data_IF_978274779553
#
_entry.id   IF_978274779553
#
_cell.length_a   1.000
_cell.length_b   1.000
_cell.length_c   1.000
_cell.angle_alpha   90.00
_cell.angle_beta   90.00
_cell.angle_gamma   90.00
#
_symmetry.space_group_name_H-M   'P 1'
#
loop_
_entity.id
_entity.type
_entity.pdbx_description
1 polymer ?
#
# COMPACT_ATOMS: atom_id res chain seq x y z
N UNK A 1 43.24 5.61 28.33
CA UNK A 1 42.50 5.41 29.20
C UNK A 1 41.35 5.64 29.41
N UNK A 2 40.55 4.95 30.88
CA UNK A 2 39.11 4.58 30.82
C UNK A 2 37.99 5.86 30.04
N UNK A 3 37.48 6.11 29.17
CA UNK A 3 36.75 7.23 28.73
C UNK A 3 35.82 7.08 30.40
N UNK A 4 35.75 8.49 30.50
CA UNK A 4 35.23 8.78 31.77
C UNK A 4 33.65 9.59 31.46
N UNK A 5 32.74 8.99 31.83
CA UNK A 5 31.29 9.51 31.02
C UNK A 5 31.18 11.19 30.68
N UNK A 6 31.88 11.86 31.48
CA UNK A 6 31.72 13.41 31.52
C UNK A 6 32.84 13.48 30.32
N UNK A 7 34.03 12.90 29.47
CA UNK A 7 34.70 12.98 28.34
C UNK A 7 33.45 12.30 27.27
N UNK A 8 32.97 11.47 27.23
CA UNK A 8 32.27 10.73 26.36
C UNK A 8 31.19 11.31 26.11
N UNK A 9 30.20 12.07 27.18
CA UNK A 9 29.50 13.17 26.26
C UNK A 9 29.73 14.37 25.91
N UNK A 10 30.96 14.76 26.38
CA UNK A 10 31.89 15.92 25.69
C UNK A 10 31.59 15.52 24.47
N UNK A 11 32.42 15.14 24.03
CA UNK A 11 32.96 14.14 22.77
C UNK A 11 31.41 14.05 21.65
N UNK A 12 30.45 13.85 22.50
CA UNK A 12 29.22 13.37 21.68
C UNK A 12 28.75 14.90 21.57
N UNK A 13 28.79 15.83 22.52
CA UNK A 13 28.53 17.52 22.16
C UNK A 13 29.22 17.72 20.90
N UNK A 14 30.64 17.41 21.12
CA UNK A 14 30.94 17.95 19.93
C UNK A 14 30.80 17.80 18.44
N UNK A 15 30.08 16.13 18.84
CA UNK A 15 30.24 15.78 17.24
C UNK A 15 28.87 16.47 16.44
N UNK A 16 28.19 16.56 17.61
CA UNK A 16 26.45 17.06 17.27
C UNK A 16 26.79 18.69 17.05
N UNK A 17 27.66 19.43 17.28
CA UNK A 17 28.17 21.02 17.39
C UNK A 17 28.59 20.92 16.03
N UNK A 18 29.67 20.04 15.44
CA UNK A 18 29.77 20.30 14.15
C UNK A 18 29.30 19.68 12.96
N UNK A 19 27.84 21.01 12.63
CA UNK A 19 26.88 20.63 12.08
C UNK A 19 27.21 20.14 10.50
N UNK A 20 28.25 20.66 10.04
CA UNK A 20 28.56 20.42 8.45
C UNK A 20 29.18 18.51 8.46
N UNK A 21 29.58 18.00 9.71
CA UNK A 21 29.74 16.80 9.60
C UNK A 21 28.92 15.95 10.11
N UNK A 22 28.01 16.47 11.17
CA UNK A 22 27.09 15.60 11.91
C UNK A 22 26.21 15.25 10.83
N UNK A 23 25.75 13.47 10.99
CA UNK A 23 24.53 13.07 10.16
C UNK A 23 23.19 12.67 11.01
N UNK A 24 23.64 12.05 12.51
CA UNK A 24 22.34 12.11 13.41
C UNK A 24 23.17 11.95 14.98
N UNK A 25 22.03 11.71 15.49
CA UNK A 25 21.95 12.07 16.97
C UNK A 25 20.82 10.58 17.48
N UNK A 26 20.69 9.29 18.46
CA UNK A 26 19.49 8.91 18.81
C UNK A 26 19.61 8.67 20.15
N UNK A 27 19.03 8.96 20.96
CA UNK A 27 18.82 8.70 22.37
C UNK A 27 18.08 8.31 22.81
N UNK A 28 18.13 6.87 23.48
CA UNK A 28 16.71 5.74 23.81
C UNK A 28 17.59 4.82 24.71
N UNK A 29 16.54 4.53 25.59
CA UNK A 29 16.36 3.28 27.04
C UNK A 29 16.87 4.06 27.78
N UNK A 30 16.11 3.65 29.04
CA UNK A 30 16.36 4.70 30.24
C UNK A 30 17.05 4.23 31.21
N UNK A 31 17.55 5.05 32.10
CA UNK A 31 18.70 4.60 33.07
C UNK A 31 17.75 4.98 34.38
N UNK A 32 18.54 3.46 35.04
CA UNK A 32 17.68 3.00 36.68
C UNK A 32 17.38 4.32 37.48
N UNK A 33 16.23 4.57 38.20
CA UNK A 33 16.28 5.98 38.50
C UNK A 33 15.70 7.36 38.10
N UNK A 34 15.46 7.42 36.58
CA UNK A 34 15.58 8.05 35.95
C UNK A 34 13.38 7.99 35.38
N UNK A 35 12.76 8.79 35.61
CA UNK A 35 11.38 8.69 35.05
C UNK A 35 11.55 9.69 33.62
N UNK A 36 11.16 9.09 32.56
CA UNK A 36 11.59 9.49 31.61
C UNK A 36 9.85 9.75 30.53
N UNK A 37 9.45 11.17 30.32
CA UNK A 37 7.76 11.16 29.71
C UNK A 37 8.69 10.89 27.87
N UNK A 38 9.66 10.55 27.58
CA UNK A 38 10.03 10.95 26.04
C UNK A 38 10.63 9.70 26.44
N UNK A 39 10.90 8.58 25.11
CA UNK A 39 11.28 7.30 25.20
C UNK A 39 12.65 7.34 24.25
N UNK A 40 12.42 8.11 23.14
CA UNK A 40 13.44 8.05 22.17
C UNK A 40 13.41 9.44 21.68
N UNK A 41 14.72 9.99 21.50
CA UNK A 41 14.85 11.22 20.82
C UNK A 41 15.44 11.18 19.52
N UNK A 42 15.48 11.56 18.63
CA UNK A 42 16.17 11.11 17.16
C UNK A 42 16.56 13.20 16.83
N UNK A 43 17.68 13.40 16.78
CA UNK A 43 18.40 14.36 16.05
C UNK A 43 19.07 14.46 14.42
N UNK A 44 18.91 15.67 13.58
CA UNK A 44 19.39 15.72 12.84
C UNK A 44 19.91 16.70 11.88
N UNK A 45 20.51 17.11 11.56
CA UNK A 45 20.67 18.55 10.83
C UNK A 45 19.40 18.66 9.73
N UNK A 46 19.47 20.16 9.93
CA UNK A 46 18.75 20.75 8.66
C UNK A 46 18.67 21.55 8.04
N UNK A 47 18.81 22.19 6.77
CA UNK A 47 18.42 23.45 6.09
C UNK A 47 17.36 23.91 5.99
N UNK A 48 17.08 25.14 6.99
CA UNK A 48 16.60 25.82 7.10
C UNK A 48 16.67 27.62 6.73
N UNK A 49 16.14 27.83 5.55
CA UNK A 49 16.43 29.88 5.54
C UNK A 49 17.88 29.79 5.06
N UNK A 50 18.64 29.31 4.56
CA UNK A 50 19.72 29.06 4.93
C UNK A 50 20.93 28.97 5.59
N UNK A 51 20.21 28.24 6.73
CA UNK A 51 21.07 28.56 8.17
C UNK A 51 20.98 26.49 8.53
N UNK A 52 21.71 25.55 8.90
CA UNK A 52 21.60 24.51 9.02
C UNK A 52 21.55 24.53 10.91
N UNK A 53 20.11 23.95 11.33
CA UNK A 53 19.41 24.20 12.27
C UNK A 53 19.41 22.22 12.71
N UNK A 54 19.23 21.87 13.91
CA UNK A 54 19.03 20.67 14.36
C UNK A 54 17.78 20.65 14.48
N UNK A 55 16.87 19.36 14.11
CA UNK A 55 15.31 18.73 14.20
C UNK A 55 15.99 17.76 15.00
N UNK A 56 14.67 17.77 16.06
CA UNK A 56 14.65 17.66 17.51
C UNK A 56 13.42 16.55 17.29
N UNK A 57 13.17 15.34 17.26
CA UNK A 57 11.97 14.39 17.20
C UNK A 57 11.78 13.46 18.62
N UNK A 58 11.17 14.08 19.34
CA UNK A 58 10.60 13.10 21.27
C UNK A 58 9.42 12.89 20.44
N UNK A 59 9.79 11.11 20.94
CA UNK A 59 8.68 9.87 20.72
C UNK A 59 8.45 9.73 22.32
N UNK A 60 7.10 9.95 22.89
CA UNK A 60 6.78 9.49 23.96
C UNK A 60 6.12 7.76 23.92
N UNK A 61 6.35 6.79 22.98
CA UNK A 61 5.54 6.01 22.89
C UNK A 61 4.39 5.99 22.00
N UNK A 62 3.79 7.03 21.72
CA UNK A 62 2.55 7.24 21.09
C UNK A 62 2.15 7.71 19.89
N UNK A 63 2.93 9.14 20.51
CA UNK A 63 3.23 10.51 19.20
C UNK A 63 4.76 10.92 19.49
N UNK A 64 5.08 11.65 18.06
CA UNK A 64 6.36 12.10 18.07
C UNK A 64 5.86 13.81 17.87
N UNK A 65 6.78 14.65 18.69
CA UNK A 65 6.89 16.02 18.42
C UNK A 65 8.33 16.40 17.98
N UNK A 66 8.01 17.41 17.08
CA UNK A 66 9.34 17.57 16.01
C UNK A 66 9.31 19.22 16.76
N UNK A 67 10.94 19.59 16.88
CA UNK A 67 10.85 21.01 16.94
C UNK A 67 12.62 21.35 16.53
N UNK A 68 12.72 22.23 15.33
CA UNK A 68 13.96 22.74 14.51
C UNK A 68 14.39 24.02 15.36
N UNK A 69 15.59 24.04 15.99
CA UNK A 69 16.63 24.52 17.11
C UNK A 69 17.57 24.92 16.81
N UNK A 70 18.10 26.14 17.22
CA UNK A 70 19.71 26.02 16.65
C UNK A 70 19.94 26.15 18.42
N UNK A 71 20.69 24.57 18.42
CA UNK A 71 21.15 24.61 19.85
C UNK A 71 22.60 24.74 19.86
N UNK A 72 22.90 25.56 21.24
CA UNK A 72 24.37 26.19 21.74
C UNK A 72 25.03 24.64 22.54
N UNK A 73 25.66 24.07 22.86
CA UNK A 73 26.86 23.43 23.30
C UNK A 73 26.32 22.63 24.39
N UNK A 74 25.66 24.00 25.91
CA UNK A 74 25.22 23.49 26.84
C UNK A 74 23.72 23.26 26.28
N UNK A 75 23.04 23.56 25.64
CA UNK A 75 21.42 22.87 25.36
C UNK A 75 21.66 21.57 24.80
N UNK A 76 22.87 20.79 24.17
CA UNK A 76 22.46 19.80 23.94
C UNK A 76 23.36 18.82 24.62
N UNK A 77 24.77 19.71 26.27
CA UNK A 77 24.90 18.37 26.80
C UNK A 77 23.48 18.34 28.01
N UNK A 78 22.54 19.90 28.35
CA UNK A 78 21.52 19.73 28.47
C UNK A 78 20.65 18.37 28.32
N UNK A 79 20.23 18.14 27.28
CA UNK A 79 19.86 17.43 26.47
C UNK A 79 20.44 16.02 27.12
N UNK A 80 21.48 15.52 26.07
CA UNK A 80 22.30 14.03 26.60
C UNK A 80 21.88 14.00 28.31
N UNK A 81 21.77 15.01 29.33
CA UNK A 81 21.75 14.44 30.59
C UNK A 81 19.86 13.98 30.86
N UNK A 82 19.67 14.05 30.23
CA UNK A 82 17.95 14.12 30.48
C UNK A 82 17.64 12.56 31.29
N UNK A 83 18.33 11.24 30.95
CA UNK A 83 18.06 10.29 31.59
C UNK A 83 18.07 9.42 30.66
N UNK A 84 18.88 9.35 29.76
CA UNK A 84 19.00 8.23 28.44
C UNK A 84 20.29 7.52 28.91
N UNK A 85 19.84 5.90 28.39
CA UNK A 85 20.86 4.86 28.53
C UNK A 85 22.02 4.76 27.42
N UNK A 86 21.19 4.52 26.31
CA UNK A 86 22.12 4.59 25.00
C UNK A 86 22.10 5.87 23.79
N UNK A 87 23.20 5.76 23.45
CA UNK A 87 23.28 7.17 22.23
C UNK A 87 24.16 7.09 21.47
N UNK A 88 23.67 6.60 20.47
CA UNK A 88 24.39 6.78 18.92
C UNK A 88 24.68 8.07 17.99
N UNK A 89 25.41 8.36 17.98
CA UNK A 89 25.70 9.35 17.47
C UNK A 89 27.00 9.14 16.14
N UNK A 90 26.29 9.62 14.54
CA UNK A 90 26.69 9.29 13.28
C UNK A 90 27.25 10.68 12.80
N UNK A 91 28.88 10.63 12.15
CA UNK A 91 29.40 11.49 11.95
C UNK A 91 29.83 11.22 10.75
N UNK A 92 30.04 12.10 9.37
CA UNK A 92 30.47 11.40 8.10
C UNK A 92 31.24 10.50 8.06
N UNK A 93 32.68 10.69 8.88
CA UNK A 93 33.13 9.56 8.88
C UNK A 93 33.72 8.28 9.93
N UNK A 94 32.33 8.30 10.59
CA UNK A 94 31.80 7.12 11.34
C UNK A 94 31.23 7.26 12.78
N UNK A 95 30.44 6.08 13.31
CA UNK A 95 30.11 6.53 14.32
C UNK A 95 30.74 6.32 15.73
N UNK A 96 29.76 7.13 16.97
CA UNK A 96 30.23 6.81 18.40
C UNK A 96 28.79 6.09 18.85
N UNK A 97 29.12 4.88 19.78
CA UNK A 97 27.87 4.21 20.28
C UNK A 97 28.43 4.37 21.82
N UNK A 98 27.89 5.25 22.69
CA UNK A 98 27.75 5.24 24.24
C UNK A 98 26.46 4.32 24.94
N UNK A 99 26.99 3.66 26.00
CA UNK A 99 25.94 3.14 26.42
C UNK A 99 26.59 3.23 28.18
N UNK A 100 25.60 3.56 28.66
CA UNK A 100 25.40 3.72 30.23
C UNK A 100 25.44 2.62 31.03
N UNK A 101 25.86 2.22 31.82
CA UNK A 101 26.24 1.18 32.92
C UNK A 101 24.93 1.10 33.72
N UNK A 102 24.07 -0.07 34.15
CA UNK A 102 23.68 0.30 36.21
C UNK A 102 24.60 0.59 37.09
N UNK A 103 25.69 0.66 36.76
CA UNK A 103 26.93 1.42 37.73
C UNK A 103 27.01 2.75 37.31
N UNK A 104 26.74 3.27 36.32
CA UNK A 104 26.78 5.10 35.43
C UNK A 104 28.28 4.96 34.76
N UNK A 105 28.45 3.67 34.65
CA UNK A 105 30.05 4.21 33.69
C UNK A 105 29.39 4.21 32.28
N UNK A 106 30.07 4.76 31.34
CA UNK A 106 30.19 4.76 29.80
C UNK A 106 31.08 3.63 29.12
N UNK A 107 30.00 2.91 28.68
CA UNK A 107 31.09 2.15 27.38
C UNK A 107 30.90 2.60 25.89
N UNK A 108 31.86 2.76 25.79
CA UNK A 108 31.58 3.70 24.50
C UNK A 108 32.66 2.70 23.26
N UNK A 109 31.98 2.30 21.82
CA UNK A 109 32.81 1.96 20.84
C UNK A 109 32.63 3.24 19.36
N UNK A 110 33.60 2.43 18.75
CA UNK A 110 33.88 3.69 17.87
C UNK A 110 33.97 2.89 16.36
N UNK A 111 33.28 3.44 15.59
CA UNK A 111 33.37 2.43 14.27
C UNK A 111 33.45 3.51 12.99
N UNK A 112 34.70 3.06 12.07
CA UNK A 112 34.74 3.95 10.67
C UNK A 112 33.75 3.47 10.03
N UNK A 113 32.88 4.31 9.25
CA UNK A 113 32.59 4.21 7.62
C UNK A 113 31.59 5.31 7.14
N UNK A 114 31.61 5.47 6.13
CA UNK A 114 30.43 6.56 5.38
C UNK A 114 29.60 7.04 5.66
N UNK A 115 29.16 7.73 6.43
CA UNK A 115 27.77 8.36 6.67
C UNK A 115 27.44 9.27 5.28
N UNK A 116 25.88 9.55 4.93
CA UNK A 116 25.65 10.42 4.09
C UNK A 116 25.00 11.73 5.02
N UNK A 117 25.30 12.80 5.27
CA UNK A 117 24.53 14.04 5.89
C UNK A 117 23.40 13.89 4.81
N UNK A 118 21.90 14.27 4.90
CA UNK A 118 20.89 14.41 4.82
C UNK A 118 20.41 16.42 5.06
N UNK A 119 20.39 17.09 4.48
CA UNK A 119 19.91 18.57 5.20
C UNK A 119 18.61 18.99 4.66
N UNK A 120 17.49 17.71 4.18
CA UNK A 120 16.64 18.44 3.80
C UNK A 120 15.65 18.03 5.11
N UNK A 121 14.43 19.40 5.39
CA UNK A 121 13.89 19.75 6.36
C UNK A 121 11.93 18.98 6.44
N UNK A 122 12.44 18.91 4.63
CA UNK A 122 11.09 17.95 3.95
C UNK A 122 11.58 16.74 3.56
N UNK A 123 10.33 15.88 4.60
CA UNK A 123 10.48 14.63 4.62
C UNK A 123 10.23 14.08 2.92
N UNK A 124 10.76 14.00 2.39
CA UNK A 124 10.20 13.49 0.38
C UNK A 124 9.88 12.60 0.82
N UNK A 125 8.46 12.20 0.80
CA UNK A 125 7.75 11.00 0.78
C UNK A 125 8.43 10.41 -0.45
N UNK A 126 8.97 8.83 -0.06
CA UNK A 126 9.27 7.79 -1.20
C UNK A 126 8.04 7.84 -2.42
N UNK A 127 8.27 8.49 -3.12
CA UNK A 127 6.86 8.56 -4.07
C UNK A 127 6.91 7.19 -5.20
N UNK A 128 6.17 6.45 -5.45
CA UNK A 128 6.42 5.35 -6.51
C UNK A 128 6.14 5.86 -7.84
N UNK A 129 5.48 7.00 -8.25
CA UNK A 129 5.18 8.08 -9.40
C UNK A 129 5.57 9.67 -8.87
N UNK A 130 6.23 10.30 -9.50
CA UNK A 130 6.90 11.54 -9.06
C UNK A 130 5.65 12.54 -9.99
N UNK A 131 5.11 13.58 -9.08
CA UNK A 131 4.30 14.26 -9.62
C UNK A 131 4.15 15.02 -10.89
N UNK A 132 5.68 14.84 -11.47
CA UNK A 132 5.72 15.28 -12.70
C UNK A 132 5.81 13.95 -13.88
N UNK A 133 5.25 12.97 -13.45
CA UNK A 133 4.99 12.03 -14.29
C UNK A 133 4.50 12.18 -15.42
N UNK A 134 4.57 12.54 -17.26
CA UNK A 134 3.47 12.63 -18.09
C UNK A 134 2.25 12.41 -18.06
N UNK A 135 2.19 11.17 -17.21
CA UNK A 135 0.80 10.66 -17.33
C UNK A 135 -0.10 11.15 -16.36
N UNK A 136 -0.04 11.67 -14.95
CA UNK A 136 -0.21 12.54 -14.19
C UNK A 136 -1.04 13.73 -14.37
N UNK A 137 -0.01 14.52 -15.58
CA UNK A 137 -0.28 15.63 -16.54
C UNK A 137 -1.05 15.35 -16.94
N UNK A 138 -1.37 14.32 -17.94
CA UNK A 138 -2.24 14.46 -19.15
C UNK A 138 -3.71 13.66 -18.67
N UNK A 139 -3.60 13.08 -17.83
CA UNK A 139 -5.21 12.55 -17.04
C UNK A 139 -5.20 13.72 -16.29
N UNK A 140 -4.86 15.14 -16.05
CA UNK A 140 -5.07 15.77 -15.64
C UNK A 140 -5.32 15.76 -13.73
N UNK A 141 -4.68 15.25 -13.17
CA UNK A 141 -4.04 14.70 -11.83
C UNK A 141 -3.31 15.97 -10.94
N UNK A 142 -2.05 16.25 -12.06
CA UNK A 142 -1.43 17.27 -12.16
C UNK A 142 -1.11 18.29 -12.68
N UNK A 143 -0.66 19.36 -12.71
CA UNK A 143 -0.71 20.90 -14.02
C UNK A 143 0.86 20.90 -14.65
N UNK A 144 0.66 21.01 -15.45
CA UNK A 144 1.72 21.37 -16.85
C UNK A 144 3.19 21.88 -15.85
N UNK A 145 3.36 22.16 -14.61
CA UNK A 145 4.16 22.17 -13.74
C UNK A 145 5.09 21.40 -12.89
N UNK A 146 3.91 20.08 -13.30
CA UNK A 146 4.05 18.89 -12.24
C UNK A 146 3.75 18.94 -10.66
N UNK A 147 2.97 19.57 -10.34
CA UNK A 147 2.30 19.81 -8.99
C UNK A 147 1.25 19.25 -8.95
N UNK A 148 1.04 18.42 -8.06
CA UNK A 148 -0.98 17.55 -7.88
C UNK A 148 -1.51 18.68 -7.47
N UNK A 149 -3.00 18.65 -8.29
CA UNK A 149 -3.85 20.26 -8.11
C UNK A 149 -4.63 20.07 -6.92
N UNK A 150 -4.79 20.40 -5.96
CA UNK A 150 -5.37 20.65 -4.92
C UNK A 150 -6.56 20.15 -4.76
N UNK A 151 -7.18 20.24 -5.54
CA UNK A 151 -8.48 19.24 -6.12
C UNK A 151 -8.51 18.00 -6.54
N UNK A 152 -7.27 17.73 -6.56
CA UNK A 152 -7.27 16.06 -7.37
C UNK A 152 -5.92 15.28 -6.22
N UNK A 153 -5.88 15.30 -4.62
CA UNK A 153 -5.31 15.23 -3.87
C UNK A 153 -5.42 13.71 -3.58
N UNK A 154 -7.29 13.41 -3.56
CA UNK A 154 -7.31 11.71 -3.28
C UNK A 154 -6.82 11.16 -4.36
N UNK A 155 -7.08 11.15 -5.73
CA UNK A 155 -6.82 10.66 -6.93
C UNK A 155 -5.10 10.33 -6.76
N UNK A 156 -4.65 11.56 -6.45
CA UNK A 156 -3.29 11.20 -6.19
C UNK A 156 -2.87 10.02 -5.59
N UNK A 157 -3.83 10.51 -4.24
CA UNK A 157 -2.78 9.20 -3.08
C UNK A 157 -3.61 7.73 -3.25
N UNK A 158 -4.97 7.43 -4.22
CA UNK A 158 -5.37 6.89 -4.82
C UNK A 158 -4.72 6.16 -5.49
N UNK A 159 -3.86 6.92 -6.66
CA UNK A 159 -2.90 5.69 -7.93
C UNK A 159 -1.38 5.54 -6.84
N UNK A 160 -0.98 6.60 -5.51
CA UNK A 160 -0.28 6.28 -4.74
C UNK A 160 -0.24 4.76 -3.83
N UNK A 161 -1.66 4.37 -3.24
CA UNK A 161 -1.92 3.24 -2.27
C UNK A 161 -1.93 2.13 -3.37
N UNK A 162 -2.39 2.49 -4.47
CA UNK A 162 -2.78 1.36 -5.58
C UNK A 162 -1.38 0.84 -5.82
N UNK A 163 -0.29 1.46 -6.37
CA UNK A 163 0.80 1.22 -6.53
C UNK A 163 1.73 0.22 -4.98
N UNK A 164 1.51 0.96 -4.18
CA UNK A 164 1.75 -0.03 -3.04
C UNK A 164 1.27 -1.69 -2.75
N UNK A 165 0.06 -1.76 -3.10
CA UNK A 165 -0.34 -3.00 -3.30
C UNK A 165 0.12 -3.82 -4.52
N UNK A 166 -0.17 -3.33 -5.72
CA UNK A 166 0.01 -3.74 -6.93
C UNK A 166 1.63 -4.03 -7.09
N UNK A 167 2.77 -3.57 -6.51
CA UNK A 167 3.99 -3.12 -6.89
C UNK A 167 4.23 -4.37 -5.93
N UNK A 168 4.16 -5.13 -4.86
CA UNK A 168 4.75 -5.65 -4.28
C UNK A 168 3.80 -7.69 -4.45
N UNK A 169 2.89 -7.03 -4.50
CA UNK A 169 2.02 -8.19 -5.16
C UNK A 169 2.48 -8.96 -6.51
N UNK A 170 3.12 -8.24 -7.29
CA UNK A 170 3.41 -8.76 -8.49
C UNK A 170 4.69 -9.36 -8.17
N UNK A 171 5.44 -8.58 -7.50
CA UNK A 171 7.22 -9.24 -6.93
C UNK A 171 7.23 -10.47 -6.55
N UNK A 172 5.80 -10.54 -5.73
CA UNK A 172 5.82 -11.81 -4.81
C UNK A 172 5.14 -13.20 -5.61
N UNK A 173 4.26 -12.83 -6.30
CA UNK A 173 3.60 -13.83 -7.25
C UNK A 173 4.52 -14.47 -8.13
N UNK A 174 5.59 -13.54 -8.74
CA UNK A 174 6.76 -13.48 -10.04
C UNK A 174 7.60 -14.71 -9.43
N UNK A 175 8.18 -14.02 -8.19
CA UNK A 175 8.91 -14.64 -7.40
C UNK A 175 8.86 -15.88 -6.70
N UNK A 176 7.51 -16.44 -6.97
CA UNK A 176 6.37 -17.46 -6.25
C UNK A 176 6.41 -18.33 -7.32
N UNK A 177 6.90 -18.10 -8.36
CA UNK A 177 6.62 -18.72 -10.09
C UNK A 177 4.41 -18.82 -10.39
N UNK A 178 4.27 -17.96 -9.73
CA UNK A 178 2.36 -17.74 -9.86
C UNK A 178 2.55 -16.96 -10.93
N UNK A 179 3.14 -16.18 -11.27
CA UNK A 179 3.22 -14.92 -13.00
C UNK A 179 4.82 -15.25 -13.15
N UNK A 180 4.19 -15.17 -15.09
CA UNK A 180 5.78 -15.13 -15.50
C UNK A 180 6.29 -13.98 -15.12
N UNK A 181 7.93 -14.58 -15.24
CA UNK A 181 8.90 -12.83 -15.14
C UNK A 181 8.73 -12.11 -16.89
N UNK A 182 8.56 -11.05 -16.96
CA UNK A 182 8.15 -10.32 -17.84
C UNK A 182 9.28 -9.82 -18.87
N UNK A 183 9.03 -10.45 -19.78
CA UNK A 183 10.59 -9.65 -21.02
C UNK A 183 9.87 -9.00 -22.59
N UNK A 184 10.36 -8.68 -22.74
CA UNK A 184 10.11 -7.64 -23.90
C UNK A 184 9.19 -8.72 -24.87
N UNK A 185 9.87 -9.80 -25.26
CA UNK A 185 8.85 -10.98 -26.14
C UNK A 185 7.65 -11.60 -25.82
N UNK A 186 7.79 -11.31 -23.95
CA UNK A 186 6.73 -11.76 -23.09
C UNK A 186 6.45 -10.66 -22.20
N UNK A 187 5.55 -9.66 -22.54
CA UNK A 187 5.49 -8.81 -21.34
C UNK A 187 4.22 -9.01 -20.62
N UNK A 188 4.41 -8.63 -19.02
CA UNK A 188 3.66 -8.99 -18.45
C UNK A 188 1.69 -8.39 -18.86
N UNK A 189 0.68 -9.29 -18.81
CA UNK A 189 -0.56 -8.80 -19.36
C UNK A 189 -1.35 -8.30 -18.44
N UNK A 190 -1.85 -7.08 -18.29
CA UNK A 190 -2.88 -7.19 -17.38
C UNK A 190 -4.35 -6.62 -17.82
N UNK A 191 -5.27 -6.90 -17.66
CA UNK A 191 -6.84 -6.79 -17.88
C UNK A 191 -7.30 -5.91 -16.89
N UNK A 192 -7.57 -4.58 -16.98
CA UNK A 192 -8.65 -3.60 -16.22
C UNK A 192 -9.82 -3.64 -16.93
N UNK A 193 -10.77 -4.61 -16.18
CA UNK A 193 -12.47 -4.67 -16.30
C UNK A 193 -12.92 -3.75 -15.71
N UNK A 194 -13.56 -2.80 -16.08
CA UNK A 194 -14.45 -1.56 -15.72
C UNK A 194 -13.61 -0.71 -15.66
N UNK A 195 -12.71 -0.44 -16.26
CA UNK A 195 -11.16 0.82 -16.10
C UNK A 195 -11.71 2.26 -16.33
N UNK A 196 -13.04 2.69 -16.69
CA UNK A 196 -13.57 4.24 -16.67
C UNK A 196 -12.61 5.23 -17.28
N UNK A 197 -11.97 6.35 -16.22
CA UNK A 197 -11.37 6.91 -17.11
C UNK A 197 -9.79 6.58 -16.57
N UNK A 198 -9.52 5.44 -16.62
CA UNK A 198 -8.48 4.57 -16.62
C UNK A 198 -7.11 5.37 -16.14
N UNK A 199 -7.45 6.39 -14.85
CA UNK A 199 -6.49 7.13 -14.22
C UNK A 199 -4.99 5.91 -13.52
N UNK A 200 -5.85 4.82 -12.99
CA UNK A 200 -5.47 3.72 -12.49
C UNK A 200 -4.33 2.58 -12.80
N UNK A 201 -5.32 1.97 -14.53
CA UNK A 201 -4.15 1.33 -16.18
C UNK A 201 -3.18 2.15 -16.12
N UNK A 202 -3.28 3.67 -16.58
CA UNK A 202 -1.98 3.86 -16.68
C UNK A 202 -1.35 4.50 -15.82
N UNK A 203 -1.48 4.21 -14.44
CA UNK A 203 -0.88 4.20 -13.22
C UNK A 203 0.02 3.20 -12.92
N UNK A 204 -0.36 1.85 -13.26
CA UNK A 204 -0.24 0.51 -13.05
C UNK A 204 1.09 0.62 -14.53
N UNK A 205 0.64 1.13 -15.61
CA UNK A 205 1.62 0.37 -16.90
C UNK A 205 2.10 1.13 -16.46
N UNK A 206 2.72 2.70 -16.02
CA UNK A 206 3.95 4.07 -16.12
C UNK A 206 4.78 3.31 -15.20
N UNK A 207 4.28 2.96 -13.98
CA UNK A 207 5.14 2.04 -12.73
C UNK A 207 5.50 1.19 -12.89
N UNK A 208 5.11 -0.02 -13.95
CA UNK A 208 5.59 -1.20 -14.26
C UNK A 208 6.84 -1.09 -14.96
N UNK A 209 6.58 -0.84 -15.85
CA UNK A 209 6.96 -0.19 -16.91
C UNK A 209 8.58 0.58 -16.70
N UNK A 210 8.20 1.59 -15.81
CA UNK A 210 9.41 2.64 -14.69
C UNK A 210 10.21 1.15 -14.32
N UNK A 211 10.18 0.40 -14.25
CA UNK A 211 10.75 -0.35 -12.92
C UNK A 211 11.44 -1.76 -13.62
N UNK A 212 11.97 -1.56 -15.49
CA UNK A 212 12.54 -2.41 -16.09
C UNK A 212 11.04 -3.51 -16.59
N UNK A 213 9.89 -3.54 -16.30
CA UNK A 213 8.85 -4.84 -16.00
C UNK A 213 8.21 -4.37 -17.83
N UNK A 214 8.50 -4.95 -18.59
CA UNK A 214 7.65 -5.12 -20.39
C UNK A 214 5.90 -5.09 -19.89
N UNK A 215 5.31 -4.71 -20.02
CA UNK A 215 3.98 -4.53 -19.69
C UNK A 215 2.88 -4.17 -21.25
N UNK A 216 1.79 -5.05 -21.21
CA UNK A 216 0.53 -4.72 -22.22
C UNK A 216 -0.21 -4.73 -21.32
N UNK A 217 -0.99 -4.07 -21.39
CA UNK A 217 -2.42 -3.41 -20.59
C UNK A 217 -3.78 -3.23 -21.80
N UNK A 218 -4.49 -3.54 -21.49
CA UNK A 218 -6.13 -3.57 -21.84
C UNK A 218 -6.83 -3.10 -20.85
N UNK A 219 -7.04 -2.19 -21.20
CA UNK A 219 -8.54 -1.50 -20.32
C UNK A 219 -9.73 -1.59 -20.98
N UNK A 220 -10.99 -2.46 -20.39
CA UNK A 220 -12.25 -2.72 -20.58
C UNK A 220 -13.19 -1.42 -19.98
N UNK A 221 -13.87 -0.94 -20.74
CA UNK A 221 -15.21 -0.33 -20.48
C UNK A 221 -16.34 -0.15 -21.74
N UNK A 222 -17.50 -0.35 -21.45
CA UNK A 222 -18.78 -0.08 -21.52
C UNK A 222 -19.15 1.19 -22.58
N UNK A 223 -18.39 2.48 -21.90
CA UNK A 223 -18.43 3.56 -23.01
C UNK A 223 -18.03 3.33 -23.85
N UNK A 224 -17.67 3.93 -25.10
CA UNK A 224 -17.31 4.40 -26.58
C UNK A 224 -16.27 6.14 -26.41
N UNK A 225 -16.89 6.70 -25.23
CA UNK A 225 -16.55 7.64 -24.80
C UNK A 225 -15.48 7.82 -24.07
N UNK A 226 -15.44 6.93 -23.41
CA UNK A 226 -14.34 6.43 -22.06
C UNK A 226 -12.81 6.10 -22.93
N UNK A 227 -13.12 4.92 -23.88
CA UNK A 227 -12.23 3.92 -24.88
C UNK A 227 -11.58 5.14 -25.60
N UNK A 228 -12.37 5.71 -26.14
CA UNK A 228 -12.01 7.19 -27.29
C UNK A 228 -10.89 8.01 -26.30
N UNK A 229 -11.04 8.55 -25.01
CA UNK A 229 -10.51 9.78 -24.19
C UNK A 229 -9.40 8.69 -24.04
N UNK A 230 -9.29 7.45 -23.48
CA UNK A 230 -8.35 6.89 -23.27
C UNK A 230 -7.24 6.92 -24.12
N UNK A 231 -7.97 6.41 -25.58
CA UNK A 231 -6.81 5.77 -26.36
C UNK A 231 -5.97 7.40 -26.63
N UNK A 232 -6.88 8.47 -26.76
CA UNK A 232 -5.91 10.03 -27.09
C UNK A 232 -5.19 10.20 -25.81
N UNK A 233 -5.33 9.86 -24.93
CA UNK A 233 -4.23 9.79 -23.50
C UNK A 233 -3.09 9.01 -23.90
N UNK A 234 -3.21 7.78 -24.61
CA UNK A 234 -2.53 7.07 -24.54
C UNK A 234 -1.58 7.33 -25.84
N UNK A 235 -1.83 7.88 -26.74
CA UNK A 235 -1.32 8.53 -27.95
C UNK A 235 -0.56 9.77 -27.67
N UNK A 236 -0.80 10.60 -26.65
CA UNK A 236 -0.33 11.46 -26.41
C UNK A 236 0.59 11.53 -25.26
N UNK A 237 0.49 9.84 -24.96
CA UNK A 237 2.16 9.41 -24.17
C UNK A 237 2.94 8.73 -24.68
N UNK A 238 2.65 8.30 -25.89
CA UNK A 238 3.44 7.60 -26.95
C UNK A 238 3.46 5.89 -26.95
N UNK A 239 2.53 5.72 -25.74
CA UNK A 239 2.43 4.44 -25.30
C UNK A 239 1.44 3.52 -25.81
N UNK A 240 0.80 3.54 -27.07
CA UNK A 240 -0.34 3.01 -27.67
C UNK A 240 0.06 1.73 -28.00
N UNK A 241 1.02 0.87 -28.06
CA UNK A 241 1.61 -0.30 -28.76
C UNK A 241 1.88 -1.20 -27.60
N UNK A 242 1.70 -0.65 -26.19
CA UNK A 242 2.11 -1.03 -24.84
C UNK A 242 0.89 -0.90 -24.13
N UNK A 243 -0.58 -0.17 -24.54
CA UNK A 243 -1.69 -0.35 -23.91
C UNK A 243 -2.73 0.24 -24.85
N UNK A 244 -3.83 -0.20 -25.02
CA UNK A 244 -4.83 -0.54 -25.26
C UNK A 244 -6.35 -0.60 -24.51
N UNK A 245 -7.16 0.31 -25.72
CA UNK A 245 -8.65 0.48 -24.90
C UNK A 245 -9.89 -0.15 -25.62
N UNK A 246 -10.78 -1.06 -24.76
CA UNK A 246 -12.18 -1.41 -26.08
C UNK A 246 -13.26 -1.31 -25.08
N UNK A 247 -13.91 -1.06 -26.39
CA UNK A 247 -15.25 -0.67 -26.07
C UNK A 247 -16.27 -2.41 -25.97
N UNK A 248 -16.40 -2.75 -24.54
CA UNK A 248 -17.10 -4.05 -24.63
C UNK A 248 -17.93 -4.09 -23.07
N UNK A 249 -18.40 -5.04 -22.86
CA UNK A 249 -19.21 -5.84 -21.64
C UNK A 249 -18.43 -6.19 -20.91
N UNK A 250 -17.42 -6.28 -20.16
CA UNK A 250 -16.97 -7.64 -19.03
C UNK A 250 -16.71 -8.90 -19.84
N UNK A 251 -18.65 -9.46 -19.76
CA UNK A 251 -19.02 -10.52 -19.89
C UNK A 251 -18.85 -11.24 -21.04
N UNK A 252 -18.67 -10.51 -22.12
CA UNK A 252 -18.65 -10.74 -23.70
C UNK A 252 -17.03 -10.12 -24.12
N UNK A 253 -16.05 -9.82 -22.85
CA UNK A 253 -14.82 -9.93 -23.46
C UNK A 253 -14.34 -11.24 -24.02
N UNK A 254 -13.74 -11.15 -25.16
CA UNK A 254 -13.56 -12.48 -25.55
C UNK A 254 -11.93 -12.97 -24.58
N UNK A 255 -11.79 -14.16 -24.88
CA UNK A 255 -11.12 -14.93 -24.46
C UNK A 255 -9.33 -14.26 -24.75
N UNK A 256 -8.43 -13.49 -23.79
CA UNK A 256 -7.26 -12.88 -24.21
C UNK A 256 -6.29 -13.89 -23.41
N UNK A 257 -5.26 -13.32 -22.98
CA UNK A 257 -4.01 -13.54 -22.65
C UNK A 257 -4.15 -12.74 -21.18
N UNK A 258 -3.96 -13.30 -19.76
CA UNK A 258 -4.10 -12.32 -18.80
C UNK A 258 -3.14 -12.89 -17.83
N UNK A 259 -2.01 -12.48 -17.24
CA UNK A 259 -1.57 -12.40 -16.01
C UNK A 259 -1.93 -11.74 -14.90
N UNK A 260 -2.67 -10.86 -14.77
CA UNK A 260 -3.14 -9.91 -13.89
C UNK A 260 -4.35 -8.98 -14.38
N UNK A 261 -5.63 -9.40 -13.53
CA UNK A 261 -6.88 -9.12 -14.00
C UNK A 261 -7.03 -7.94 -12.81
N UNK A 262 -7.68 -6.83 -13.11
CA UNK A 262 -7.37 -5.60 -12.08
C UNK A 262 -9.23 -5.25 -12.37
N UNK A 263 -10.13 -4.83 -11.20
CA UNK A 263 -11.21 -4.61 -11.46
C UNK A 263 -11.94 -3.28 -10.08
N UNK A 264 -11.39 -2.18 -10.42
CA UNK A 264 -11.24 -1.03 -9.04
C UNK A 264 -12.16 -0.15 -9.33
N UNK A 265 -13.13 -0.28 -10.13
CA UNK A 265 -14.84 0.72 -9.82
C UNK A 265 -15.43 -0.25 -10.82
N UNK A 266 -15.80 -1.27 -10.90
CA UNK A 266 -16.29 -2.17 -11.50
C UNK A 266 -17.86 -2.63 -10.11
N UNK A 267 -18.92 -1.57 -10.59
CA UNK A 267 -19.93 -1.62 -9.08
C UNK A 267 -21.20 -2.53 -8.93
N UNK A 268 -20.77 -3.42 -8.04
CA UNK A 268 -22.41 -4.32 -8.24
C UNK A 268 -21.79 -5.59 -8.44
N UNK A 269 -23.00 -6.33 -9.72
CA UNK A 269 -22.81 -7.41 -10.27
C UNK A 269 -21.47 -7.30 -11.31
N UNK A 270 -21.32 -5.98 -11.68
CA UNK A 270 -20.14 -6.01 -12.78
C UNK A 270 -18.47 -6.27 -11.39
N UNK A 271 -18.54 -6.37 -10.84
CA UNK A 271 -17.25 -6.67 -9.75
C UNK A 271 -17.42 -8.60 -9.98
N UNK A 272 -18.29 -8.64 -9.92
CA UNK A 272 -18.82 -10.22 -10.21
C UNK A 272 -18.21 -10.79 -11.38
N UNK A 273 -18.84 -10.29 -12.50
CA UNK A 273 -18.71 -10.70 -13.94
C UNK A 273 -16.91 -10.67 -13.97
N UNK A 274 -16.40 -9.28 -13.87
CA UNK A 274 -14.96 -9.32 -13.77
C UNK A 274 -14.21 -10.70 -12.90
N UNK A 275 -14.90 -10.67 -11.67
CA UNK A 275 -13.92 -11.98 -10.86
C UNK A 275 -14.02 -13.20 -11.74
N UNK A 276 -15.76 -13.51 -11.96
CA UNK A 276 -15.43 -14.81 -13.34
C UNK A 276 -14.72 -14.42 -14.66
N UNK A 277 -14.78 -13.74 -15.45
CA UNK A 277 -13.65 -13.13 -16.46
C UNK A 277 -12.48 -13.68 -15.99
N UNK A 278 -11.80 -13.05 -14.97
CA UNK A 278 -10.67 -13.21 -14.69
C UNK A 278 -10.21 -14.58 -14.32
N UNK A 279 -11.23 -15.56 -13.24
CA UNK A 279 -11.57 -17.34 -13.12
C UNK A 279 -11.18 -17.83 -14.64
N UNK A 280 -11.78 -17.43 -15.75
CA UNK A 280 -12.44 -18.08 -16.89
C UNK A 280 -11.37 -18.23 -17.40
N UNK A 281 -10.44 -16.84 -17.70
CA UNK A 281 -9.60 -16.74 -18.45
C UNK A 281 -8.46 -17.11 -17.63
N UNK A 282 -8.11 -17.43 -16.45
CA UNK A 282 -6.93 -17.60 -15.80
C UNK A 282 -5.82 -17.08 -15.04
N UNK A 283 -6.32 -15.77 -15.10
CA UNK A 283 -5.42 -15.03 -14.10
C UNK A 283 -4.45 -15.26 -13.13
N UNK A 284 -3.53 -15.12 -13.41
CA UNK A 284 -2.48 -15.60 -12.18
C UNK A 284 -2.93 -14.72 -10.92
N UNK A 285 -2.92 -13.43 -10.91
CA UNK A 285 -3.42 -12.22 -10.24
C UNK A 285 -4.55 -11.94 -10.29
N UNK A 286 -5.25 -11.17 -9.49
CA UNK A 286 -6.71 -10.47 -9.33
C UNK A 286 -6.27 -9.77 -8.21
N UNK A 287 -6.91 -8.56 -8.41
CA UNK A 287 -7.06 -7.03 -7.33
C UNK A 287 -8.48 -6.14 -8.14
N UNK A 288 -9.08 -6.69 -7.26
CA UNK A 288 -10.66 -6.19 -7.21
C UNK A 288 -11.13 -5.47 -6.11
N UNK A 289 -11.42 -4.12 -5.93
CA UNK A 289 -11.89 -3.18 -5.45
C UNK A 289 -13.58 -2.62 -5.36
N UNK A 290 -14.29 -3.68 -4.72
CA UNK A 290 -16.12 -3.83 -5.03
C UNK A 290 -16.49 -2.45 -4.50
N UNK A 291 -17.28 -1.79 -4.95
CA UNK A 291 -17.65 -0.10 -4.76
C UNK A 291 -18.90 -0.47 -4.40
N UNK A 292 -20.03 -1.72 -4.88
CA UNK A 292 -21.36 -2.03 -4.53
C UNK A 292 -21.45 -2.97 -4.28
N UNK A 293 -22.63 -3.51 -3.39
CA UNK A 293 -22.98 -4.66 -2.76
C UNK A 293 -24.25 -5.23 -2.66
N UNK A 294 -25.00 -4.80 -3.85
CA UNK A 294 -26.47 -5.05 -4.06
C UNK A 294 -26.83 -6.60 -4.08
N UNK A 295 -26.90 -7.02 -4.88
CA UNK A 295 -26.56 -8.49 -5.16
C UNK A 295 -27.44 -9.14 -3.71
N UNK A 296 -26.18 -9.80 -2.80
CA UNK A 296 -26.78 -10.18 -1.06
C UNK A 296 -27.54 -9.65 -0.53
N UNK A 297 -27.32 -8.04 -0.59
CA UNK A 297 -28.46 -7.42 0.29
C UNK A 297 -30.06 -7.56 -0.14
N UNK A 298 -30.09 -7.66 -1.64
CA UNK A 298 -31.63 -7.96 -1.98
C UNK A 298 -32.15 -9.51 -1.56
N UNK A 299 -31.83 -10.41 -1.41
CA UNK A 299 -31.41 -11.51 -1.07
C UNK A 299 -31.73 -12.00 0.40
N UNK A 300 -30.95 -10.70 0.97
CA UNK A 300 -30.95 -11.15 2.72
C UNK A 300 -32.97 -10.72 3.11
N UNK A 301 -33.87 -11.63 2.55
CA UNK A 301 -35.13 -11.81 3.28
C UNK A 301 -35.44 -12.72 4.57
N UNK A 302 -34.92 -14.38 4.16
CA UNK A 302 -34.87 -14.93 5.42
C UNK A 302 -33.07 -14.47 5.88
N UNK A 303 -33.82 -13.88 7.22
CA UNK A 303 -32.66 -13.63 8.56
C UNK A 303 -32.42 -15.11 9.35
N UNK A 304 -31.21 -15.62 9.19
CA UNK A 304 -31.57 -16.72 10.29
C UNK A 304 -30.90 -16.29 11.36
N UNK A 305 -31.81 -16.82 12.32
CA UNK A 305 -31.13 -16.54 14.07
C UNK A 305 -30.06 -16.72 14.29
N UNK A 306 -29.64 -16.14 15.20
CA UNK A 306 -29.55 -15.28 16.11
C UNK A 306 -29.55 -13.49 15.04
N UNK A 307 -29.24 -13.62 13.64
CA UNK A 307 -29.38 -12.53 13.13
C UNK A 307 -30.36 -11.27 12.95
N UNK A 308 -31.20 -11.66 13.28
CA UNK A 308 -32.33 -10.62 13.48
C UNK A 308 -31.73 -9.67 14.21
N UNK A 309 -31.27 -10.00 15.56
CA UNK A 309 -30.46 -9.05 16.52
C UNK A 309 -29.54 -7.77 15.81
N UNK A 310 -28.81 -8.07 14.72
CA UNK A 310 -28.20 -7.02 13.98
C UNK A 310 -29.13 -6.56 13.09
N UNK A 311 -29.78 -7.58 11.91
CA UNK A 311 -30.53 -6.96 10.97
C UNK A 311 -31.91 -6.55 10.67
N UNK A 312 -32.24 -5.92 12.04
CA UNK A 312 -33.52 -5.03 12.50
C UNK A 312 -32.89 -3.86 12.54
N UNK A 313 -31.94 -3.60 12.35
CA UNK A 313 -31.17 -2.25 12.48
C UNK A 313 -30.29 -1.90 10.86
N UNK A 314 -31.45 -0.93 9.88
CA UNK A 314 -31.21 -1.10 8.87
C UNK A 314 -29.43 -0.65 7.97
N UNK A 315 -29.13 0.20 8.89
CA UNK A 315 -27.51 0.36 8.68
C UNK A 315 -26.36 -0.62 8.90
N UNK A 316 -27.11 -1.42 9.81
CA UNK A 316 -26.07 -2.91 10.74
C UNK A 316 -26.24 -4.14 9.77
N UNK A 317 -27.76 -3.91 9.17
CA UNK A 317 -27.75 -5.20 7.77
C UNK A 317 -27.37 -4.68 6.34
N UNK A 318 -27.78 -3.73 6.33
CA UNK A 318 -26.33 -3.10 4.95
C UNK A 318 -25.10 -3.46 5.19
N UNK A 319 -24.53 -3.33 6.38
CA UNK A 319 -22.99 -2.94 6.67
C UNK A 319 -22.72 -4.77 6.73
N UNK A 320 -23.63 -5.56 7.08
CA UNK A 320 -23.90 -7.36 6.68
C UNK A 320 -23.48 -7.81 5.46
N UNK A 321 -24.24 -6.78 4.89
CA UNK A 321 -24.67 -7.47 3.52
C UNK A 321 -23.35 -7.25 2.49
N UNK A 322 -22.72 -6.04 3.03
CA UNK A 322 -21.30 -5.96 2.14
C UNK A 322 -20.46 -6.59 2.59
N UNK A 323 -20.03 -7.07 3.72
CA UNK A 323 -19.38 -8.29 4.48
C UNK A 323 -19.92 -9.64 3.74
N UNK A 324 -21.08 -9.81 4.07
CA UNK A 324 -21.77 -10.89 3.55
C UNK A 324 -20.95 -11.37 1.63
N UNK A 325 -20.91 -10.29 1.44
CA UNK A 325 -21.05 -9.94 -0.80
C UNK A 325 -18.95 -10.27 -0.89
N UNK A 326 -18.73 -9.67 0.30
CA UNK A 326 -17.13 -9.54 -0.13
C UNK A 326 -16.59 -10.79 0.48
N UNK A 327 -17.25 -11.71 1.63
CA UNK A 327 -16.69 -12.97 1.94
C UNK A 327 -17.50 -14.07 0.69
N UNK A 328 -18.27 -14.28 0.62
CA UNK A 328 -18.66 -15.02 -0.11
C UNK A 328 -17.76 -14.30 -1.72
N UNK A 329 -17.16 -13.63 -1.97
CA UNK A 329 -16.51 -13.22 -3.32
C UNK A 329 -14.98 -14.00 -2.93
N UNK A 330 -14.74 -13.88 -2.04
CA UNK A 330 -13.37 -14.40 -1.28
C UNK A 330 -13.32 -15.81 -1.45
N UNK A 331 -14.54 -15.94 -0.81
CA UNK A 331 -14.26 -18.02 -0.94
C UNK A 331 -14.70 -18.36 -1.77
N UNK A 332 -15.59 -18.41 -2.54
CA UNK A 332 -15.62 -18.89 -4.14
C UNK A 332 -14.40 -18.86 -4.90
N UNK A 333 -13.62 -17.63 -4.63
CA UNK A 333 -12.05 -17.73 -5.03
C UNK A 333 -11.24 -18.75 -4.74
N UNK A 334 -11.24 -18.61 -3.35
CA UNK A 334 -10.22 -19.75 -2.49
C UNK A 334 -11.10 -21.42 -2.88
N UNK A 335 -12.44 -21.36 -3.22
CA UNK A 335 -12.53 -22.82 -3.83
C UNK A 335 -12.31 -23.14 -5.34
N UNK A 336 -12.08 -22.38 -5.52
CA UNK A 336 -11.34 -22.00 -7.50
C UNK A 336 -10.06 -22.29 -7.08
N UNK A 337 -8.97 -22.69 -5.78
CA UNK A 337 -7.78 -22.44 -6.19
C UNK A 337 -7.10 -20.96 -5.70
N UNK A 338 -7.36 -20.01 -5.58
CA UNK A 338 -6.80 -18.48 -5.13
C UNK A 338 -6.67 -19.01 -3.84
N UNK A 339 -5.55 -18.12 -3.88
CA UNK A 339 -4.74 -18.05 -2.15
C UNK A 339 -5.70 -16.11 -1.82
N UNK A 340 -6.60 -15.76 -1.10
CA UNK A 340 -7.58 -14.91 -1.21
C UNK A 340 -7.35 -13.96 0.31
N UNK A 341 -6.88 -12.51 0.09
CA UNK A 341 -6.87 -11.68 1.46
C UNK A 341 -7.93 -10.46 0.75
N UNK A 342 -8.59 -9.99 1.87
CA UNK A 342 -9.14 -8.78 1.92
C UNK A 342 -8.34 -7.87 2.64
N UNK A 343 -8.03 -6.57 2.36
CA UNK A 343 -7.48 -5.61 2.75
C UNK A 343 -7.20 -4.13 2.85
N UNK A 344 -6.92 -3.38 3.21
CA UNK A 344 -7.57 -2.06 3.07
C UNK A 344 -6.95 -1.27 1.57
N UNK A 345 -7.29 -0.69 1.20
CA UNK A 345 -7.23 -0.11 -0.12
C UNK A 345 -7.27 1.58 0.31
N UNK A 346 -7.41 2.18 0.65
CA UNK A 346 -7.41 3.80 1.20
C UNK A 346 -8.02 3.70 2.24
N UNK A 347 -6.88 4.74 3.24
CA UNK A 347 -7.58 4.88 4.76
C UNK A 347 -9.12 5.44 4.59
N UNK A 348 -9.79 4.66 5.80
CA UNK A 348 -11.57 4.67 6.07
C UNK A 348 -11.41 6.17 5.90
N UNK A 349 -11.07 7.41 6.05
CA UNK A 349 -11.07 8.85 5.99
C UNK A 349 -11.64 9.15 4.87
N UNK A 350 -11.62 8.30 4.05
CA UNK A 350 -11.86 8.84 2.23
C UNK A 350 -13.19 8.31 1.78
N UNK A 351 -13.22 6.92 1.91
CA UNK A 351 -14.47 6.15 1.82
C UNK A 351 -14.93 5.16 3.19
N UNK A 352 -16.11 4.69 3.22
CA UNK A 352 -16.67 3.43 3.99
C UNK A 352 -16.01 2.60 2.80
N UNK A 353 -16.18 2.52 2.10
CA UNK A 353 -15.81 1.02 1.45
C UNK A 353 -14.12 1.56 0.36
N UNK A 354 -13.46 0.52 1.18
CA UNK A 354 -12.18 0.94 1.81
C UNK A 354 -11.74 -0.60 1.56
N UNK A 355 -12.12 -1.48 1.15
CA UNK A 355 -11.60 -2.94 0.82
C UNK A 355 -11.12 -3.50 -0.71
N UNK A 356 -10.10 -4.09 -0.55
CA UNK A 356 -9.56 -4.66 -2.17
C UNK A 356 -9.54 -6.35 -1.85
N UNK A 357 -9.92 -6.82 -2.99
CA UNK A 357 -10.04 -8.26 -2.66
C UNK A 357 -8.83 -8.49 -3.67
N UNK A 358 -7.53 -9.32 -3.07
CA UNK A 358 -6.38 -9.87 -3.61
C UNK A 358 -6.34 -11.09 -3.84
N UNK A 359 -6.14 -11.71 -4.61
CA UNK A 359 -6.52 -13.22 -5.24
C UNK A 359 -5.05 -13.63 -6.34
N UNK A 360 -4.29 -14.46 -5.40
CA UNK A 360 -3.52 -15.16 -6.43
C UNK A 360 -3.71 -17.01 -6.24
N UNK A 361 -3.64 -17.20 -7.64
CA UNK A 361 -3.66 -18.38 -8.67
C UNK A 361 -2.64 -19.43 -7.53
N UNK A 362 -2.79 -20.39 -6.99
CA UNK A 362 -1.91 -21.02 -5.33
C UNK A 362 -2.55 -22.48 -6.89
N UNK A 363 -3.01 -23.23 -7.21
CA UNK A 363 -3.52 -24.23 -7.84
C UNK A 363 -3.97 -25.40 -6.64
N UNK A 364 -3.28 -24.91 -5.13
CA UNK A 364 -4.37 -26.10 -3.51
C UNK A 364 -5.67 -26.02 -3.83
N UNK A 365 -5.80 -27.19 -4.19
CA UNK A 365 -6.76 -27.72 -3.61
C UNK A 365 -7.93 -27.54 -2.58
N UNK A 366 -9.71 -27.04 -2.98
CA UNK A 366 -10.37 -26.44 -1.78
C UNK A 366 -10.36 -27.74 -0.87
N UNK A 367 -10.29 -27.24 0.58
CA UNK A 367 -10.12 -28.25 2.09
C UNK A 367 -11.63 -28.54 2.20
N UNK A 368 -12.02 -29.60 2.44
CA UNK A 368 -13.61 -29.98 2.79
C UNK A 368 -14.52 -28.97 3.47
N UNK A 369 -13.36 -28.78 4.62
CA UNK A 369 -14.09 -27.42 5.67
C UNK A 369 -14.53 -25.83 4.73
N UNK A 370 -13.60 -25.38 3.87
CA UNK A 370 -14.05 -24.62 3.42
C UNK A 370 -15.15 -24.76 1.95
N UNK A 371 -15.13 -25.74 1.54
CA UNK A 371 -16.65 -25.95 1.20
C UNK A 371 -17.47 -26.06 1.81
N UNK A 372 -17.43 -27.39 3.02
CA UNK A 372 -19.15 -26.92 3.95
C UNK A 372 -19.35 -25.76 4.10
N UNK A 373 -18.50 -24.78 4.54
CA UNK A 373 -18.42 -23.64 5.39
C UNK A 373 -19.21 -22.68 4.23
N UNK A 374 -18.99 -22.45 2.95
CA UNK A 374 -19.57 -22.39 2.04
C UNK A 374 -21.14 -22.43 1.89
N UNK A 375 -21.31 -23.87 1.50
CA UNK A 375 -22.45 -24.50 1.27
C UNK A 375 -23.64 -24.05 2.68
N UNK A 376 -23.02 -24.10 3.81
CA UNK A 376 -23.70 -23.73 4.68
C UNK A 376 -24.15 -22.67 5.06
N UNK A 377 -23.16 -21.43 4.30
CA UNK A 377 -23.76 -20.34 4.73
C UNK A 377 -24.64 -19.89 3.49
N UNK A 378 -24.67 -20.66 2.47
CA UNK A 378 -25.53 -20.12 1.33
C UNK A 378 -26.71 -21.03 1.59
N UNK A 379 -27.11 -21.76 2.25
CA UNK A 379 -28.40 -22.45 2.63
C UNK A 379 -28.79 -21.71 3.81
N UNK A 380 -28.24 -21.63 4.62
CA UNK A 380 -28.23 -20.64 5.98
C UNK A 380 -29.30 -19.49 5.56
N UNK A 381 -28.58 -18.80 5.08
CA UNK A 381 -29.08 -17.68 4.21
C UNK A 381 -29.97 -17.43 2.77
N UNK A 382 -30.22 -18.52 2.51
CA UNK A 382 -31.21 -18.67 1.51
C UNK A 382 -30.62 -17.94 0.18
N UNK A 383 -28.98 -18.06 0.08
CA UNK A 383 -28.67 -17.04 -0.96
C UNK A 383 -28.31 -17.33 -2.58
N UNK A 384 -28.79 -17.10 -3.14
CA UNK A 384 -28.20 -17.04 -4.60
C UNK A 384 -26.93 -16.51 -5.09
N UNK A 385 -25.70 -16.51 -4.60
CA UNK A 385 -24.93 -15.45 -5.19
C UNK A 385 -24.79 -15.19 -6.54
N UNK A 386 -24.64 -14.24 -7.15
CA UNK A 386 -24.82 -13.97 -8.85
C UNK A 386 -22.92 -14.42 -9.19
N UNK A 387 -22.05 -14.16 -8.80
CA UNK A 387 -20.81 -14.63 -8.76
C UNK A 387 -20.82 -16.57 -8.94
N UNK A 388 -21.77 -17.30 -8.43
CA UNK A 388 -21.60 -18.68 -8.11
C UNK A 388 -22.64 -18.95 -9.35
N UNK A 389 -23.53 -18.14 -9.58
CA UNK A 389 -24.47 -18.83 -10.98
C UNK A 389 -23.58 -18.02 -12.43
N UNK A 390 -22.58 -17.34 -12.22
CA UNK A 390 -21.81 -17.34 -13.16
C UNK A 390 -20.58 -17.98 -13.40
N UNK A 391 -20.00 -18.67 -12.22
CA UNK A 391 -18.80 -19.73 -12.58
C UNK A 391 -19.49 -21.12 -12.06
N UNK A 392 -21.03 -21.33 -12.20
CA UNK A 392 -21.50 -22.93 -12.39
C UNK A 392 -20.93 -23.90 -12.27
N UNK A 393 -20.25 -23.93 -13.91
CA UNK A 393 -19.48 -24.96 -14.01
C UNK A 393 -18.21 -25.32 -13.57
N UNK A 394 -17.17 -23.79 -12.95
CA UNK A 394 -15.43 -24.48 -12.04
C UNK A 394 -16.20 -24.78 -11.14
N UNK A 395 -17.04 -24.41 -10.33
CA UNK A 395 -17.81 -24.50 -8.91
C UNK A 395 -18.32 -25.93 -8.77
N UNK A 396 -19.50 -26.84 -10.03
CA UNK A 396 -19.33 -28.07 -9.97
C UNK A 396 -18.23 -28.88 -9.38
N UNK A 397 -17.24 -28.45 -10.62
CA UNK A 397 -15.94 -29.42 -10.28
C UNK A 397 -15.59 -29.48 -8.69
N UNK A 398 -15.52 -28.74 -7.65
CA UNK A 398 -15.47 -28.63 -6.31
C UNK A 398 -16.14 -29.04 -5.32
N UNK A 399 -17.27 -28.77 -5.85
CA UNK A 399 -18.79 -28.56 -4.80
C UNK A 399 -19.21 -29.99 -4.74
N UNK A 400 -18.85 -31.20 -5.67
CA UNK A 400 -18.95 -32.38 -5.65
C UNK A 400 -18.04 -32.92 -4.97
#
# INVERSE_FOLDING_TARGET
MPTTLESALAEIVEAISHRDSFVRCVLSGRRRNFELAIERIDIKPVLIKGAILLQIMENDGVRTTTKNADLSREQILALLNTGFANFLVESRDGSISLRITKKGEAQVHYEKGEFVQNLEHDRKKNRLLEPSDPFLIEVGISDSKGVVKPSRQDKFKQVEEFLRLLAPTVDSAISAGQLPAPTESKPLNIVDLGCGHAYLTFAAHQYLRSTDRPVHVIGIDIREESRARNEKIAMALGISESIEFRAQEIAATTKTNVDVAIALHACDTATDDALAWAVKNGAGLILAAPCCHHDIQRQMDAIPEPWSMVTKQGILKERLGDILTDAIRCQILRLLGYRVEAIEFIGGEHTPRNLMIRAVKTGVAAQRADIDRYVLLIEQWQLSPYLATVLKAELSLVLT
#
